data_IF_901041405318
#
_entry.id   IF_901041405318
#
_cell.length_a   1.000
_cell.length_b   1.000
_cell.length_c   1.000
_cell.angle_alpha   90.00
_cell.angle_beta   90.00
_cell.angle_gamma   90.00
#
_symmetry.space_group_name_H-M   'P 1'
#
loop_
_entity.id
_entity.type
_entity.pdbx_description
1 polymer ?
#
# COMPACT_ATOMS: atom_id res chain seq x y z
N UNK A 1 20.64 -2.40 -1.94
CA UNK A 1 19.50 -3.01 -2.21
C UNK A 1 19.02 -3.49 -3.82
N UNK A 2 18.65 -4.87 -3.87
CA UNK A 2 18.35 -5.38 -5.09
C UNK A 2 17.18 -4.81 -5.82
N UNK A 3 17.73 -4.27 -7.03
CA UNK A 3 16.73 -2.80 -7.59
C UNK A 3 15.30 -3.88 -8.23
N UNK A 4 14.18 -3.94 -7.92
CA UNK A 4 13.08 -4.43 -8.32
C UNK A 4 12.45 -3.88 -9.50
N UNK A 5 12.26 -4.87 -10.99
CA UNK A 5 11.83 -4.28 -12.09
C UNK A 5 9.95 -4.49 -12.08
N UNK A 6 9.30 -3.31 -12.59
CA UNK A 6 8.15 -3.53 -12.68
C UNK A 6 7.57 -3.33 -13.88
N UNK A 7 6.84 -4.02 -14.35
CA UNK A 7 6.03 -4.16 -15.92
C UNK A 7 5.52 -2.99 -16.25
N UNK A 8 6.07 -2.26 -16.67
CA UNK A 8 5.51 -0.98 -17.66
C UNK A 8 4.01 -0.46 -18.07
N UNK A 9 3.30 -1.59 -18.74
CA UNK A 9 1.99 -1.98 -18.84
C UNK A 9 1.02 -1.80 -18.01
N UNK A 10 1.33 -2.46 -16.71
CA UNK A 10 0.61 -2.76 -15.62
C UNK A 10 0.68 -1.34 -14.54
N UNK A 11 2.10 -0.95 -14.34
CA UNK A 11 2.09 0.62 -13.46
C UNK A 11 1.03 1.45 -13.97
N UNK A 12 1.31 1.48 -15.52
CA UNK A 12 0.24 2.58 -16.21
C UNK A 12 -1.05 2.36 -15.92
N UNK A 13 -1.38 0.98 -16.46
CA UNK A 13 -2.92 0.72 -16.05
C UNK A 13 -3.62 1.34 -14.30
N UNK A 14 -3.11 0.65 -13.21
CA UNK A 14 -2.89 1.43 -12.02
C UNK A 14 -2.98 3.02 -12.08
N UNK A 15 -2.17 4.04 -12.92
CA UNK A 15 -2.23 5.07 -12.74
C UNK A 15 -3.50 5.60 -13.42
N UNK A 16 -3.77 5.23 -14.66
CA UNK A 16 -4.78 5.50 -15.67
C UNK A 16 -5.91 5.27 -14.46
N UNK A 17 -6.29 4.21 -14.25
CA UNK A 17 -7.34 3.68 -13.31
C UNK A 17 -7.41 4.86 -11.73
N UNK A 18 -5.94 5.25 -11.42
CA UNK A 18 -6.34 6.04 -10.35
C UNK A 18 -6.75 7.54 -10.54
N UNK A 19 -6.46 8.48 -11.46
CA UNK A 19 -7.00 9.30 -12.58
C UNK A 19 -8.06 9.69 -12.51
N UNK A 20 -8.52 8.30 -12.70
CA UNK A 20 -10.15 8.44 -13.05
C UNK A 20 -11.25 8.46 -11.81
N UNK A 21 -10.76 8.30 -10.78
CA UNK A 21 -11.66 8.33 -9.34
C UNK A 21 -11.34 9.65 -9.31
N UNK A 22 -12.58 9.99 -8.90
CA UNK A 22 -13.02 11.89 -7.84
C UNK A 22 -12.25 11.25 -6.57
N UNK A 23 -11.76 11.97 -5.98
CA UNK A 23 -11.43 11.61 -4.14
C UNK A 23 -11.43 13.39 -3.71
N UNK A 24 -11.89 13.41 -2.38
CA UNK A 24 -11.92 14.24 -1.82
C UNK A 24 -10.53 15.07 -1.11
N UNK A 25 -10.09 16.28 -1.17
CA UNK A 25 -8.86 16.17 -0.69
C UNK A 25 -8.14 15.33 0.53
N UNK A 26 -9.12 15.26 1.65
CA UNK A 26 -8.81 14.26 2.51
C UNK A 26 -7.90 12.75 1.84
N UNK A 27 -8.92 12.43 1.14
CA UNK A 27 -8.39 11.20 0.99
C UNK A 27 -6.92 10.90 0.34
N UNK A 28 -7.05 12.15 -0.90
CA UNK A 28 -6.17 12.50 -1.71
C UNK A 28 -4.55 12.71 -0.62
N UNK A 29 -4.85 13.37 0.60
CA UNK A 29 -3.58 13.71 1.09
C UNK A 29 -3.56 12.63 2.06
N UNK A 30 -4.21 12.07 2.46
CA UNK A 30 -3.95 10.56 3.25
C UNK A 30 -3.32 9.31 2.71
N UNK A 31 -3.81 9.22 1.42
CA UNK A 31 -3.26 8.14 -0.13
C UNK A 31 -1.60 8.63 -0.32
N UNK A 32 -1.01 9.98 -0.07
CA UNK A 32 -0.66 10.97 -0.42
C UNK A 32 0.49 10.59 0.58
N UNK A 33 -0.01 10.76 2.06
CA UNK A 33 1.45 10.51 2.53
C UNK A 33 1.72 8.92 2.84
N UNK A 34 0.09 8.08 2.96
CA UNK A 34 1.08 6.52 2.76
C UNK A 34 1.80 6.03 1.41
N UNK A 35 1.69 6.19 0.30
CA UNK A 35 2.76 6.58 -0.63
C UNK A 35 4.07 6.92 -0.85
N UNK A 36 4.06 8.15 0.06
CA UNK A 36 5.37 8.77 0.43
C UNK A 36 6.48 7.54 0.90
N UNK A 37 5.76 6.98 2.01
CA UNK A 37 6.26 6.16 2.70
C UNK A 37 6.78 5.08 2.07
N UNK A 38 6.01 4.28 1.15
CA UNK A 38 6.62 3.63 0.07
C UNK A 38 7.38 3.86 -0.56
N UNK A 39 7.22 4.96 -1.43
CA UNK A 39 8.40 5.83 -2.61
C UNK A 39 9.89 5.52 -1.90
N UNK A 40 9.94 5.79 -0.87
CA UNK A 40 11.68 5.39 -0.67
C UNK A 40 11.90 4.06 -0.60
N UNK A 41 11.31 3.18 -0.02
CA UNK A 41 11.37 1.61 -0.72
C UNK A 41 11.22 0.72 -1.57
N UNK A 42 10.85 1.93 -2.56
CA UNK A 42 10.04 1.35 -4.10
C UNK A 42 10.74 2.41 -4.98
N UNK A 43 11.39 2.80 -5.59
CA UNK A 43 11.91 4.09 -5.84
C UNK A 43 11.74 3.98 -7.32
N UNK A 44 11.26 2.78 -7.95
CA UNK A 44 10.85 2.71 -9.48
C UNK A 44 9.43 2.18 -9.72
N UNK A 45 8.64 2.05 -8.67
CA UNK A 45 7.68 2.33 -8.82
C UNK A 45 6.84 3.92 -8.82
N UNK A 46 6.19 4.53 -9.73
CA UNK A 46 5.79 5.69 -9.55
C UNK A 46 4.71 5.83 -8.78
N UNK A 47 5.03 7.15 -8.53
CA UNK A 47 4.22 7.56 -6.90
C UNK A 47 2.61 7.42 -7.36
N UNK A 48 2.75 7.97 -8.58
CA UNK A 48 0.76 7.81 -8.78
C UNK A 48 -0.05 6.54 -8.55
N UNK A 49 1.42 4.97 -9.16
CA UNK A 49 1.25 3.72 -9.17
C UNK A 49 0.92 3.54 -8.03
N UNK A 50 1.59 3.81 -6.44
CA UNK A 50 1.78 3.51 -5.31
C UNK A 50 0.43 4.09 -4.83
N UNK A 51 -0.34 5.48 -4.95
CA UNK A 51 -1.43 5.94 -4.71
C UNK A 51 -2.21 5.34 -4.98
N UNK A 52 -2.71 4.82 -6.33
CA UNK A 52 -3.57 4.19 -7.47
C UNK A 52 -3.55 2.68 -6.51
N UNK A 53 -2.49 1.93 -6.22
CA UNK A 53 -2.64 0.65 -5.27
C UNK A 53 -3.14 0.73 -4.03
N UNK A 54 -2.36 1.76 -3.13
CA UNK A 54 -3.01 1.89 -1.56
C UNK A 54 -4.49 2.60 -2.15
N UNK A 55 -4.94 3.12 -2.53
CA UNK A 55 -6.36 3.10 -2.71
C UNK A 55 -7.04 1.96 -2.58
N UNK A 56 -6.66 1.25 -4.08
CA UNK A 56 -7.63 0.09 -4.28
C UNK A 56 -7.20 -1.26 -3.12
N UNK A 57 -6.34 -0.91 -2.54
CA UNK A 57 -5.98 -1.57 -1.19
C UNK A 57 -6.88 -1.72 -0.38
N UNK A 58 -7.19 0.04 -0.14
CA UNK A 58 -8.18 -0.19 1.16
C UNK A 58 -9.44 -0.11 0.52
N UNK A 59 -9.78 0.43 -0.38
CA UNK A 59 -11.03 -0.29 -0.97
C UNK A 59 -12.08 -1.33 -1.08
N UNK A 60 -10.18 -2.52 -0.99
CA UNK A 60 -10.91 -3.84 -1.12
C UNK A 60 -10.69 -4.30 0.34
N UNK A 61 -9.86 -3.81 1.43
CA UNK A 61 -9.91 -4.23 2.72
C UNK A 61 -11.75 -3.46 3.48
N UNK A 62 -12.08 -2.49 2.82
CA UNK A 62 -13.19 -2.04 3.72
C UNK A 62 -13.96 -3.00 3.07
N UNK A 63 -14.07 -3.19 1.73
CA UNK A 63 -15.65 -4.41 1.53
C UNK A 63 -15.18 -5.43 2.07
N UNK A 64 -13.92 -6.38 2.80
CA UNK A 64 -13.94 -7.60 3.23
C UNK A 64 -13.83 -7.20 4.45
N UNK A 65 -14.00 -6.17 5.13
CA UNK A 65 -13.95 -6.07 7.03
C UNK A 65 -15.00 -5.76 6.96
N UNK A 66 -16.36 -4.83 6.04
CA UNK A 66 -17.39 -3.84 6.15
C UNK A 66 -16.68 -2.74 7.19
N UNK A 67 -15.81 -2.22 7.20
CA UNK A 67 -15.14 -1.21 8.47
C UNK A 67 -15.10 -0.42 7.35
N UNK A 68 -14.83 0.94 7.73
CA UNK A 68 -14.13 2.42 7.35
C UNK A 68 -12.99 2.59 7.41
N UNK A 69 -11.99 3.01 6.72
CA UNK A 69 -10.48 3.37 6.77
C UNK A 69 -10.63 4.21 7.29
N UNK A 70 -11.44 5.27 7.83
CA UNK A 70 -11.37 6.40 8.85
C UNK A 70 -11.45 6.11 9.99
N UNK A 71 -11.78 4.51 10.49
CA UNK A 71 -12.47 4.81 11.85
C UNK A 71 -11.05 3.96 12.32
N UNK A 72 -9.75 3.25 11.63
CA UNK A 72 -8.95 2.57 11.92
C UNK A 72 -7.81 3.49 12.98
N UNK A 73 -8.41 4.25 13.34
CA UNK A 73 -7.47 5.71 14.06
C UNK A 73 -7.92 5.75 15.63
N UNK A 74 -9.54 5.39 15.78
CA UNK A 74 -10.13 5.03 16.76
C UNK A 74 -9.93 3.85 17.55
N UNK A 75 -9.42 2.65 16.41
CA UNK A 75 -9.74 1.46 16.88
C UNK A 75 -8.25 0.59 18.14
N UNK A 76 -8.94 0.05 18.90
CA UNK A 76 -7.92 -0.23 20.26
C UNK A 76 -6.51 -0.51 19.72
N UNK A 77 -5.07 -0.55 20.21
CA UNK A 77 -3.56 -0.89 19.51
C UNK A 77 -3.93 -1.74 19.01
N UNK A 78 -4.12 -3.56 19.48
CA UNK A 78 -4.42 -4.14 19.05
C UNK A 78 -4.59 -4.10 17.41
N UNK A 79 -5.97 -3.72 17.68
CA UNK A 79 -7.02 -3.60 16.50
C UNK A 79 -6.20 -3.31 15.13
N UNK A 80 -5.47 -2.01 15.67
CA UNK A 80 -5.46 -1.25 14.75
C UNK A 80 -3.99 -1.63 13.81
N UNK A 81 -2.76 -2.18 14.77
CA UNK A 81 -2.08 -3.50 14.31
C UNK A 81 -2.70 -4.45 12.95
N UNK A 82 -3.66 -5.30 13.86
CA UNK A 82 -4.33 -6.36 12.72
C UNK A 82 -4.76 -5.47 11.40
N UNK A 83 -5.05 -4.22 11.45
CA UNK A 83 -6.03 -3.51 10.42
C UNK A 83 -4.57 -2.97 9.73
N UNK A 84 -3.60 -2.95 9.78
CA UNK A 84 -2.76 -2.19 8.96
C UNK A 84 -1.91 -3.40 8.49
N UNK A 85 -1.78 -4.41 9.43
CA UNK A 85 -1.33 -5.82 8.89
C UNK A 85 -2.13 -6.05 7.90
N UNK A 86 -3.34 -6.58 8.08
CA UNK A 86 -4.13 -6.45 6.52
C UNK A 86 -4.28 -5.69 5.46
N UNK A 87 -3.97 -4.04 5.53
CA UNK A 87 -3.84 -3.32 4.33
C UNK A 87 -2.66 -3.23 4.01
N UNK A 88 -1.54 -3.87 4.76
CA UNK A 88 -0.11 -3.83 4.06
C UNK A 88 0.49 -5.27 3.10
N UNK A 89 -0.71 -6.22 3.98
CA UNK A 89 -0.78 -7.38 3.04
C UNK A 89 -1.34 -7.06 2.06
N UNK A 90 -2.37 -6.64 1.53
CA UNK A 90 -3.62 -5.92 0.48
C UNK A 90 -2.86 -5.27 -0.59
N UNK A 91 -1.89 -4.87 -0.17
CA UNK A 91 -0.74 -3.57 -1.17
C UNK A 91 0.41 -4.33 -1.58
N UNK A 92 0.70 -4.99 -0.54
CA UNK A 92 2.30 -6.56 -1.25
C UNK A 92 1.39 -7.21 -1.99
N UNK A 93 0.65 -7.64 -2.30
CA UNK A 93 -0.03 -8.55 -3.13
C UNK A 93 -0.54 -8.07 -4.04
N UNK A 94 -0.88 -6.67 -4.28
CA UNK A 94 -1.36 -6.05 -5.46
C UNK A 94 0.24 -4.92 -5.90
N UNK A 95 1.28 -4.68 -5.09
CA UNK A 95 2.48 -4.74 -5.64
C UNK A 95 3.04 -5.75 -6.59
N UNK A 96 3.00 -6.99 -5.63
CA UNK A 96 3.52 -7.92 -6.51
C UNK A 96 2.87 -8.48 -8.00
N UNK A 97 1.82 -8.13 -8.37
CA UNK A 97 1.20 -8.22 -9.57
C UNK A 97 2.25 -7.15 -10.49
N UNK A 98 1.92 -6.14 -9.77
CA UNK A 98 2.84 -4.90 -10.96
C UNK A 98 4.47 -5.62 -11.41
N UNK A 99 5.24 -6.87 -10.91
CA UNK A 99 6.65 -6.52 -10.84
C UNK A 99 6.43 -7.66 -12.67
N UNK A 100 7.55 -7.17 -12.95
CA UNK A 100 7.84 -8.24 -14.25
C UNK A 100 8.18 -9.27 -13.87
N UNK A 101 9.48 -9.67 -13.27
CA UNK A 101 9.58 -11.06 -12.54
C UNK A 101 9.46 -11.23 -11.82
N UNK A 102 9.30 -12.57 -11.45
CA UNK A 102 9.03 -13.18 -9.95
C UNK A 102 9.98 -13.30 -8.95
N UNK A 103 10.91 -13.38 -9.02
CA UNK A 103 11.95 -13.16 -8.21
C UNK A 103 12.06 -12.07 -7.27
N UNK A 104 11.81 -11.19 -7.81
CA UNK A 104 11.71 -9.88 -7.02
C UNK A 104 10.62 -9.45 -6.51
N UNK A 105 9.96 -10.50 -6.16
CA UNK A 105 8.46 -11.13 -5.10
C UNK A 105 9.19 -11.00 -3.93
N UNK A 106 10.17 -11.68 -3.40
CA UNK A 106 11.14 -12.20 -2.13
C UNK A 106 11.47 -10.71 -1.99
N UNK A 107 12.26 -9.61 -2.56
CA UNK A 107 12.29 -8.18 -2.28
C UNK A 107 11.54 -7.59 -1.73
N UNK A 108 10.17 -7.20 -2.10
CA UNK A 108 8.70 -6.58 -1.94
C UNK A 108 8.58 -7.88 -0.55
N UNK A 109 8.39 -8.73 -0.25
CA UNK A 109 7.90 -9.58 0.95
C UNK A 109 9.03 -9.05 2.21
N UNK A 110 10.62 -8.69 1.56
CA UNK A 110 11.27 -8.16 3.03
C UNK A 110 11.00 -6.85 3.29
N UNK A 111 10.87 -5.74 1.75
CA UNK A 111 10.33 -4.12 2.63
C UNK A 111 9.17 -4.37 3.15
N UNK A 112 7.96 -5.15 2.83
CA UNK A 112 6.98 -4.89 3.66
C UNK A 112 6.67 -5.82 4.84
N UNK A 113 7.35 -6.71 5.49
CA UNK A 113 8.45 -7.41 6.43
C UNK A 113 8.98 -5.83 7.65
N UNK A 114 9.59 -5.63 6.99
CA UNK A 114 10.55 -4.15 8.15
C UNK A 114 9.35 -3.11 8.29
N UNK A 115 8.49 -2.91 6.89
CA UNK A 115 7.42 -1.70 7.21
C UNK A 115 6.94 -2.09 8.39
N UNK A 116 5.57 -3.16 8.28
CA UNK A 116 5.04 -3.75 9.43
C UNK A 116 5.88 -3.92 11.06
N UNK A 117 7.04 -4.48 10.88
CA UNK A 117 7.85 -4.38 11.75
C UNK A 117 8.06 -2.83 13.08
N UNK A 118 7.96 -1.76 11.64
CA UNK A 118 8.70 -0.16 12.06
C UNK A 118 7.32 0.01 12.61
N UNK A 119 6.06 -0.04 12.16
CA UNK A 119 4.59 0.06 12.67
C UNK A 119 4.68 -0.34 14.17
N UNK A 120 4.67 -1.71 14.39
CA UNK A 120 4.61 -2.35 15.57
C UNK A 120 5.15 -1.62 16.34
N UNK A 121 6.24 -1.01 16.40
CA UNK A 121 7.09 -0.41 17.46
C UNK A 121 6.90 0.75 17.50
N UNK A 122 6.32 1.73 17.12
CA UNK A 122 5.50 2.74 16.79
C UNK A 122 4.32 3.13 17.95
N UNK A 123 3.31 2.22 17.55
CA UNK A 123 2.29 1.35 18.61
C UNK A 123 2.67 0.51 19.95
N UNK A 124 4.20 0.70 20.31
CA UNK A 124 4.33 0.17 21.44
C UNK A 124 3.63 -1.77 21.39
N UNK A 125 4.04 -2.67 20.55
CA UNK A 125 3.63 -3.86 20.71
C UNK A 125 4.58 -4.21 20.29
#
# INVERSE_FOLDING_TARGET
>A
MQKVTFEEKRVRAVEEEYKKIPLTEEVKERVSHMAKLFEQALPNLSFMALKGTILFSLQEWQTKTRQFSDNIDSLPPREKIQAIGQINNIVKERIKKLLRNKEDEKVIDQIFLRALDEAKKMFGV
#
